data_IF_369107779236
#
_entry.id   IF_369107779236
#
_cell.length_a   1.000
_cell.length_b   1.000
_cell.length_c   1.000
_cell.angle_alpha   90.00
_cell.angle_beta   90.00
_cell.angle_gamma   90.00
#
_symmetry.space_group_name_H-M   'P 1'
#
loop_
_entity.id
_entity.type
_entity.pdbx_description
1 polymer ?
#
# COMPACT_ATOMS: atom_id res chain seq x y z
N UNK A 1 -16.61 -15.78 -20.14
CA UNK A 1 -16.37 -16.85 -18.96
C UNK A 1 -15.35 -16.63 -18.65
N UNK A 2 -14.76 -16.37 -17.06
CA UNK A 2 -13.84 -16.07 -16.88
C UNK A 2 -13.02 -17.45 -16.44
N UNK A 3 -12.23 -17.66 -16.38
CA UNK A 3 -11.88 -19.11 -15.68
C UNK A 3 -11.84 -18.95 -14.18
N UNK A 4 -12.15 -20.04 -13.86
CA UNK A 4 -11.90 -20.23 -12.05
C UNK A 4 -10.14 -19.91 -12.30
N UNK A 5 -9.94 -18.93 -10.55
CA UNK A 5 -8.28 -18.64 -10.41
C UNK A 5 -8.58 -20.25 -9.68
N UNK A 6 -7.22 -20.79 -9.91
CA UNK A 6 -6.84 -22.08 -9.83
C UNK A 6 -6.46 -21.92 -8.19
N UNK A 7 -6.62 -22.81 -6.58
CA UNK A 7 -6.35 -22.33 -5.71
C UNK A 7 -4.78 -22.22 -5.54
N UNK A 8 -3.86 -22.70 -6.39
CA UNK A 8 -2.47 -22.31 -6.73
C UNK A 8 -1.85 -20.87 -7.08
N UNK A 9 -2.36 -20.45 -7.35
CA UNK A 9 -2.25 -18.90 -8.22
C UNK A 9 -2.95 -17.54 -6.73
N UNK A 10 -2.98 -18.29 -5.70
CA UNK A 10 -3.39 -17.16 -4.44
C UNK A 10 -2.48 -17.23 -3.77
N UNK A 11 -2.28 -15.56 -3.85
CA UNK A 11 -1.40 -15.31 -2.73
C UNK A 11 -1.53 -15.44 -1.03
N UNK A 12 -0.24 -15.66 -0.81
CA UNK A 12 -0.33 -15.70 0.34
C UNK A 12 -0.59 -15.05 1.43
N UNK A 13 -1.49 -15.11 2.94
CA UNK A 13 -2.21 -13.72 3.51
C UNK A 13 -0.51 -13.76 3.74
N UNK A 14 0.14 -14.33 4.41
CA UNK A 14 1.43 -13.64 5.01
C UNK A 14 2.32 -12.62 3.76
N UNK A 15 2.14 -12.92 2.96
CA UNK A 15 2.77 -12.39 1.95
C UNK A 15 2.30 -10.71 1.85
N UNK A 16 0.87 -10.52 1.64
CA UNK A 16 0.42 -9.38 1.99
C UNK A 16 0.73 -8.67 2.78
N UNK A 17 0.58 -9.41 4.22
CA UNK A 17 0.66 -9.05 5.48
C UNK A 17 2.37 -7.81 5.39
N UNK A 18 3.20 -8.60 5.06
CA UNK A 18 4.60 -8.21 5.21
C UNK A 18 4.39 -6.95 4.19
N UNK A 19 4.39 -7.30 2.65
CA UNK A 19 4.00 -6.38 2.20
C UNK A 19 3.55 -4.80 2.29
N UNK A 20 2.16 -4.89 3.20
CA UNK A 20 1.58 -3.88 3.66
C UNK A 20 2.70 -3.53 4.95
N UNK A 21 3.07 -4.17 5.72
CA UNK A 21 4.09 -3.35 6.86
C UNK A 21 5.39 -2.62 6.37
N UNK A 22 5.61 -3.19 5.01
CA UNK A 22 6.86 -2.56 4.15
C UNK A 22 6.27 -1.10 4.13
N UNK A 23 5.38 -1.04 3.54
CA UNK A 23 4.49 0.34 3.06
C UNK A 23 4.20 1.01 4.51
N UNK A 24 3.75 0.49 5.32
CA UNK A 24 2.98 1.34 6.46
C UNK A 24 4.58 1.77 7.16
N UNK A 25 5.59 1.18 7.09
CA UNK A 25 7.14 1.85 7.54
C UNK A 25 7.91 2.64 6.56
N UNK A 26 7.41 2.83 5.29
CA UNK A 26 7.61 3.71 4.46
C UNK A 26 7.39 5.12 4.72
N UNK A 27 5.80 4.77 5.40
CA UNK A 27 5.40 5.96 6.08
C UNK A 27 5.28 6.72 7.31
N UNK A 28 6.18 5.91 8.12
CA UNK A 28 6.78 5.92 9.17
C UNK A 28 5.83 5.71 10.25
N UNK A 29 4.50 4.54 9.89
CA UNK A 29 3.46 4.81 10.65
C UNK A 29 3.94 3.62 11.65
N UNK A 30 2.93 3.98 13.13
CA UNK A 30 2.93 3.00 13.95
C UNK A 30 3.26 1.92 13.95
N UNK A 31 3.80 0.72 13.60
CA UNK A 31 3.10 -1.04 13.43
C UNK A 31 3.33 -1.31 14.76
N UNK A 32 2.27 -1.37 15.78
CA UNK A 32 1.86 -2.39 17.05
C UNK A 32 2.25 -4.36 16.61
N UNK A 33 2.89 -4.62 17.54
CA UNK A 33 3.02 -5.80 17.72
C UNK A 33 1.69 -6.22 18.03
N UNK A 34 -0.01 -5.48 18.22
CA UNK A 34 -1.09 -5.78 18.16
C UNK A 34 -1.62 -6.58 16.90
N UNK A 35 -1.07 -6.46 15.77
CA UNK A 35 -1.10 -6.58 14.52
C UNK A 35 -1.31 -8.71 14.51
N UNK A 36 -0.32 -8.93 15.91
CA UNK A 36 -0.53 -10.37 15.65
C UNK A 36 -2.01 -10.79 16.70
N UNK A 37 -2.15 -10.37 17.46
CA UNK A 37 -3.39 -10.16 17.86
C UNK A 37 -4.92 -9.69 16.99
N UNK A 38 -4.69 -9.14 15.77
CA UNK A 38 -5.80 -8.67 15.07
C UNK A 38 -5.82 -9.41 13.50
N UNK A 39 -4.79 -10.72 13.65
CA UNK A 39 -4.81 -11.63 12.41
C UNK A 39 -5.84 -12.99 12.58
N UNK A 40 -6.44 -12.58 13.47
CA UNK A 40 -7.85 -13.50 13.16
C UNK A 40 -8.80 -12.67 12.97
N UNK A 41 -8.96 -11.41 12.85
CA UNK A 41 -10.37 -10.86 12.24
C UNK A 41 -10.44 -10.79 10.86
N UNK A 42 -9.63 -11.03 10.24
CA UNK A 42 -9.76 -10.75 8.68
C UNK A 42 -9.51 -12.17 8.22
N UNK A 43 -8.81 -12.82 8.80
CA UNK A 43 -9.08 -14.47 8.47
C UNK A 43 -10.49 -14.98 8.39
N UNK A 44 -11.63 -14.30 8.95
CA UNK A 44 -13.09 -14.58 8.80
C UNK A 44 -13.26 -14.18 7.55
N UNK A 45 -12.68 -12.81 6.68
CA UNK A 45 -13.03 -12.39 5.53
C UNK A 45 -12.98 -12.94 4.33
N UNK A 46 -14.23 -13.09 3.41
CA UNK A 46 -14.47 -13.58 2.43
C UNK A 46 -13.80 -13.15 1.34
N UNK A 47 -12.85 -13.82 0.07
CA UNK A 47 -12.15 -12.60 -0.84
C UNK A 47 -10.58 -12.21 -0.52
N UNK A 48 -9.68 -12.36 -1.51
CA UNK A 48 -8.21 -11.84 -1.25
C UNK A 48 -8.38 -10.41 -0.88
N UNK A 49 -9.34 -9.51 -1.24
CA UNK A 49 -9.45 -7.99 -1.27
C UNK A 49 -9.95 -7.47 -0.07
N UNK A 50 -10.79 -8.45 0.36
CA UNK A 50 -11.55 -7.82 1.64
C UNK A 50 -10.86 -7.93 2.40
N UNK A 51 -9.65 -9.33 2.70
CA UNK A 51 -8.80 -9.60 3.68
C UNK A 51 -7.52 -8.59 3.49
N UNK A 52 -7.03 -8.10 2.66
CA UNK A 52 -6.02 -7.08 2.39
C UNK A 52 -6.74 -5.68 2.62
N UNK A 53 -7.86 -5.21 2.60
CA UNK A 53 -8.34 -4.07 2.90
C UNK A 53 -8.49 -4.27 4.69
N UNK A 54 -8.72 -4.99 4.98
CA UNK A 54 -8.82 -5.39 6.73
C UNK A 54 -7.34 -5.39 6.93
N UNK A 55 -6.21 -6.15 6.87
CA UNK A 55 -5.06 -5.79 6.85
C UNK A 55 -4.35 -4.38 6.83
N UNK A 56 -4.72 -3.83 6.17
CA UNK A 56 -3.96 -2.25 5.67
C UNK A 56 -4.94 -1.38 7.05
N UNK A 57 -6.36 -1.71 6.75
CA UNK A 57 -7.25 -0.55 7.91
C UNK A 57 -6.32 -0.87 9.40
N UNK A 58 -5.70 -2.20 9.87
CA UNK A 58 -5.12 -2.22 10.83
C UNK A 58 -3.82 -1.82 10.83
N UNK A 59 -3.47 -1.67 9.58
CA UNK A 59 -1.98 -0.68 10.01
C UNK A 59 -2.35 0.42 9.38
N UNK A 60 -3.18 1.21 9.64
CA UNK A 60 -3.56 2.37 9.90
C UNK A 60 -3.32 2.87 7.83
N UNK A 61 -3.91 2.04 7.31
CA UNK A 61 -3.25 2.03 5.51
C UNK A 61 -5.09 2.36 4.96
N UNK A 62 -5.30 2.97 3.63
CA UNK A 62 -6.53 2.37 2.93
C UNK A 62 -5.53 1.97 1.61
N UNK A 63 -6.40 0.91 1.30
CA UNK A 63 -5.81 0.71 -0.57
C UNK A 63 -7.02 0.53 -1.46
N UNK A 64 -6.60 0.62 -2.42
CA UNK A 64 -6.73 0.64 -3.94
C UNK A 64 -6.25 -0.20 -4.80
N UNK A 65 -7.43 -1.20 -5.46
CA UNK A 65 -6.91 -2.22 -6.21
C UNK A 65 -7.61 -2.20 -7.73
N UNK A 66 -6.18 -1.97 -8.50
CA UNK A 66 -6.10 -1.28 -10.25
C UNK A 66 -5.90 -2.83 -10.68
N UNK A 67 -6.54 -3.02 -11.61
CA UNK A 67 -6.49 -3.97 -12.44
C UNK A 67 -5.07 -3.85 -13.58
N UNK A 68 -3.91 -4.52 -13.72
CA UNK A 68 -3.44 -4.10 -14.93
C UNK A 68 -3.86 -4.60 -16.26
N UNK A 69 -4.25 -3.56 -17.19
CA UNK A 69 -4.41 -4.29 -18.36
C UNK A 69 -3.36 -3.97 -19.07
N UNK A 70 -2.96 -4.17 -19.41
CA UNK A 70 -1.38 -4.31 -20.62
C UNK A 70 -1.06 -2.85 -21.17
N UNK A 71 -1.25 -1.83 -20.81
CA UNK A 71 -1.75 -0.67 -21.64
C UNK A 71 -1.64 0.92 -20.82
N UNK A 72 -1.87 0.05 -19.26
CA UNK A 72 -1.49 1.18 -18.10
C UNK A 72 0.03 1.36 -18.04
N UNK A 73 0.52 2.38 -17.90
CA UNK A 73 1.77 2.47 -17.44
C UNK A 73 2.21 2.91 -16.20
N UNK A 74 2.85 1.99 -15.69
CA UNK A 74 3.36 1.89 -13.65
C UNK A 74 3.63 3.71 -13.62
N UNK A 75 3.44 3.83 -13.49
CA UNK A 75 4.08 5.68 -13.32
C UNK A 75 4.11 5.65 -11.95
N UNK A 76 5.50 6.77 -11.98
CA UNK A 76 5.81 7.16 -10.56
C UNK A 76 5.34 7.61 -9.10
N UNK A 77 4.05 8.44 -9.83
CA UNK A 77 3.01 9.14 -8.48
C UNK A 77 2.48 8.34 -8.14
N UNK A 78 2.31 6.98 -8.45
CA UNK A 78 1.39 6.02 -7.60
C UNK A 78 2.49 5.13 -6.77
N UNK A 79 3.36 5.50 -6.33
CA UNK A 79 4.77 4.80 -5.29
C UNK A 79 4.60 5.25 -3.95
N UNK A 80 5.02 4.69 -2.90
CA UNK A 80 5.10 3.09 -3.51
C UNK A 80 3.74 2.10 -3.85
N UNK A 81 4.05 0.90 -4.69
CA UNK A 81 2.75 0.39 -5.08
C UNK A 81 2.83 -1.08 -4.86
N UNK A 82 2.35 -1.98 -4.53
CA UNK A 82 2.17 -3.46 -4.54
C UNK A 82 2.03 -4.07 -5.60
N UNK A 83 2.87 -4.67 -6.36
CA UNK A 83 2.32 -5.31 -7.66
C UNK A 83 2.18 -6.83 -7.08
N UNK A 84 1.21 -7.27 -7.73
CA UNK A 84 0.75 -8.66 -7.86
C UNK A 84 0.99 -9.42 -9.13
N UNK A 85 2.11 -10.12 -9.11
CA UNK A 85 2.76 -11.07 -10.39
C UNK A 85 1.24 -11.90 -10.37
N UNK A 86 0.99 -12.37 -11.77
CA UNK A 86 0.91 -13.53 -12.82
C UNK A 86 1.32 -14.69 -11.98
N UNK A 87 2.06 -14.91 -10.99
CA UNK A 87 2.31 -16.14 -10.63
C UNK A 87 1.66 -16.00 -9.21
N UNK A 88 0.86 -14.82 -8.88
CA UNK A 88 0.92 -14.47 -7.48
C UNK A 88 1.64 -14.11 -6.48
N UNK A 89 3.18 -14.03 -6.66
CA UNK A 89 3.98 -13.04 -6.23
C UNK A 89 3.77 -11.90 -5.75
N UNK A 90 4.42 -11.23 -5.11
CA UNK A 90 4.33 -9.71 -4.21
C UNK A 90 5.52 -9.09 -4.82
N UNK A 91 5.73 -7.82 -5.31
CA UNK A 91 6.68 -7.10 -5.47
C UNK A 91 6.34 -5.16 -4.69
N UNK A 92 7.17 -5.55 -4.07
CA UNK A 92 7.07 -3.36 -3.61
C UNK A 92 7.90 -2.96 -4.26
N UNK A 93 7.31 -2.10 -4.93
CA UNK A 93 7.92 -0.85 -6.05
C UNK A 93 8.03 0.22 -5.23
N UNK A 94 9.28 0.61 -4.79
CA UNK A 94 9.47 1.78 -4.24
C UNK A 94 9.97 3.04 -4.83
N UNK A 95 10.81 3.01 -5.94
CA UNK A 95 11.24 3.95 -7.18
C UNK A 95 11.38 3.52 -8.62
N UNK A 96 11.05 4.59 -9.36
CA UNK A 96 11.24 4.17 -10.78
C UNK A 96 12.29 5.52 -11.44
N UNK A 97 13.44 5.01 -11.60
CA UNK A 97 14.52 6.12 -12.28
C UNK A 97 13.92 6.53 -13.60
N UNK A 98 15.17 7.43 -13.84
CA UNK A 98 14.83 8.07 -15.18
C UNK A 98 14.65 7.05 -16.26
N UNK A 99 15.47 6.03 -16.27
CA UNK A 99 15.90 4.99 -17.32
C UNK A 99 14.94 4.12 -17.63
N UNK A 100 13.37 4.27 -16.49
CA UNK A 100 12.69 3.20 -16.59
C UNK A 100 13.26 1.96 -15.81
N UNK A 101 14.17 1.79 -14.86
CA UNK A 101 14.65 0.77 -14.02
C UNK A 101 13.73 1.02 -12.89
N UNK A 102 12.92 0.18 -12.04
CA UNK A 102 12.06 0.32 -10.81
C UNK A 102 13.22 -0.19 -9.88
N UNK A 103 13.03 0.00 -8.46
CA UNK A 103 13.61 -0.62 -7.49
C UNK A 103 12.58 -1.38 -6.67
N UNK A 104 12.73 -2.53 -5.82
CA UNK A 104 11.88 -3.16 -5.93
C UNK A 104 12.34 -4.18 -4.84
N UNK A 105 11.09 -4.46 -4.07
CA UNK A 105 11.31 -5.62 -3.00
C UNK A 105 10.34 -6.91 -3.10
N UNK A 106 10.77 -8.19 -2.86
CA UNK A 106 10.15 -9.16 -3.54
C UNK A 106 9.35 -9.54 -1.52
N UNK A 107 8.01 -10.01 -2.15
CA UNK A 107 7.84 -10.59 -0.81
C UNK A 107 8.08 -11.98 -0.01
N UNK A 108 8.81 -11.93 1.30
CA UNK A 108 9.95 -13.48 1.61
C UNK A 108 11.21 -13.03 1.54
N UNK A 109 11.41 -11.89 0.64
CA UNK A 109 12.84 -11.63 0.78
C UNK A 109 13.48 -10.61 1.86
N UNK A 110 13.44 -10.71 2.99
CA UNK A 110 13.25 -9.83 3.86
C UNK A 110 14.33 -8.55 3.75
N UNK A 111 14.31 -7.37 2.75
CA UNK A 111 14.94 -6.33 2.90
C UNK A 111 15.72 -6.23 1.53
N UNK A 112 15.47 -7.36 1.11
CA UNK A 112 16.48 -7.41 -0.57
C UNK A 112 15.58 -6.60 -1.50
N UNK A 113 16.72 -5.61 -1.70
CA UNK A 113 16.38 -4.55 -2.93
C UNK A 113 16.69 -5.21 -4.72
N UNK A 114 15.60 -5.51 -5.19
CA UNK A 114 15.85 -6.10 -6.45
C UNK A 114 16.15 -4.54 -8.03
N UNK A 115 16.32 -4.90 -8.62
CA UNK A 115 16.52 -3.81 -9.91
C UNK A 115 16.09 -4.52 -10.86
N UNK A 116 14.47 -3.90 -11.65
CA UNK A 116 13.99 -4.33 -12.58
C UNK A 116 13.18 -3.45 -13.61
N UNK A 117 13.47 -3.51 -14.94
CA UNK A 117 12.77 -2.99 -15.83
C UNK A 117 11.43 -2.79 -15.61
N UNK A 118 10.47 -1.42 -15.22
CA UNK A 118 9.21 -1.41 -15.05
C UNK A 118 8.73 -1.41 -16.18
N UNK A 119 8.62 -1.85 -17.18
CA UNK A 119 8.01 -2.09 -18.68
C UNK A 119 8.11 -4.10 -18.45
N UNK A 120 9.16 -4.52 -17.79
CA UNK A 120 9.01 -6.12 -17.38
C UNK A 120 7.52 -6.39 -16.70
N UNK A 121 7.94 -5.97 -15.46
CA UNK A 121 7.08 -5.92 -14.02
C UNK A 121 5.87 -5.28 -14.50
N UNK A 122 5.82 -4.76 -15.36
CA UNK A 122 4.00 -4.27 -15.92
C UNK A 122 3.32 -5.57 -16.94
N UNK A 123 4.30 -5.96 -17.65
CA UNK A 123 4.05 -7.12 -18.51
C UNK A 123 3.78 -8.16 -17.65
N UNK A 124 4.06 -8.60 -16.40
CA UNK A 124 3.91 -9.81 -15.44
C UNK A 124 2.60 -9.42 -14.60
N UNK A 125 2.89 -7.84 -14.54
CA UNK A 125 1.63 -7.99 -13.16
C UNK A 125 0.32 -8.37 -13.61
N UNK A 126 -0.57 -8.74 -12.75
CA UNK A 126 -1.48 -8.87 -13.01
C UNK A 126 -3.25 -7.67 -12.49
N UNK A 127 -2.24 -7.30 -11.02
CA UNK A 127 -2.82 -6.05 -10.11
C UNK A 127 -1.96 -5.35 -9.31
N UNK A 128 -2.62 -4.15 -9.73
CA UNK A 128 -1.54 -2.96 -8.52
C UNK A 128 -2.05 -2.45 -7.84
N UNK A 129 -1.59 -2.74 -6.04
CA UNK A 129 -2.30 -1.76 -5.14
C UNK A 129 -1.78 -0.71 -4.46
N UNK A 130 -2.44 0.29 -4.72
CA UNK A 130 -1.93 1.10 -3.76
C UNK A 130 -2.19 1.61 -2.50
N UNK A 131 -1.79 1.79 -1.17
CA UNK A 131 -1.62 1.79 -0.59
C UNK A 131 -1.27 3.03 0.04
N UNK A 132 -2.26 3.73 0.97
CA UNK A 132 -2.20 5.27 2.00
C UNK A 132 -2.22 5.59 3.06
N UNK A 133 -1.32 6.24 3.95
CA UNK A 133 -2.15 6.26 4.97
C UNK A 133 -3.76 6.56 5.02
N UNK A 134 -4.55 6.38 5.86
CA UNK A 134 -5.82 6.24 5.58
C UNK A 134 -6.07 7.86 6.47
N UNK A 135 -5.18 8.77 7.11
CA UNK A 135 -5.29 9.54 7.60
C UNK A 135 -4.15 10.00 7.61
N UNK A 136 -3.77 11.44 7.25
CA UNK A 136 -2.50 12.12 7.48
C UNK A 136 -2.56 12.02 8.82
N UNK A 137 -1.44 11.36 9.72
CA UNK A 137 -1.01 11.38 10.75
C UNK A 137 -1.04 13.05 10.86
N UNK A 138 -1.97 13.49 12.05
CA UNK A 138 -1.28 14.83 12.12
C UNK A 138 -0.27 15.32 13.27
N UNK A 139 0.64 16.11 12.67
CA UNK A 139 1.73 16.46 12.61
C UNK A 139 1.57 17.49 14.30
N UNK A 140 2.05 16.38 15.31
CA UNK A 140 1.53 16.64 16.51
C UNK A 140 2.51 17.99 16.66
N UNK A 141 3.51 17.83 16.32
CA UNK A 141 4.36 19.16 16.33
C UNK A 141 4.14 20.76 15.54
N UNK A 142 2.95 20.51 14.47
CA UNK A 142 2.36 21.85 13.54
C UNK A 142 1.08 22.00 13.57
N UNK A 143 0.28 20.81 14.40
CA UNK A 143 -1.50 20.78 14.21
C UNK A 143 -1.94 21.64 15.57
N UNK A 144 -0.87 21.63 16.66
CA UNK A 144 -1.60 22.61 18.09
C UNK A 144 -1.55 24.13 17.86
N UNK A 145 -0.58 24.41 16.80
CA UNK A 145 -0.14 26.12 16.24
C UNK A 145 -1.16 26.43 15.25
N UNK A 146 -1.38 25.84 14.55
CA UNK A 146 -2.53 25.55 13.04
C UNK A 146 -3.95 26.18 13.46
N UNK A 147 -4.23 24.82 13.94
CA UNK A 147 -5.50 25.07 14.63
C UNK A 147 -5.71 26.44 15.73
N UNK A 148 -4.67 26.68 16.78
CA UNK A 148 -5.05 27.97 17.29
C UNK A 148 -4.96 29.41 16.56
N UNK A 149 -4.11 29.22 15.13
CA UNK A 149 -4.06 30.15 14.53
C UNK A 149 -5.48 30.66 13.64
N UNK A 150 -6.17 29.44 13.11
CA UNK A 150 -7.25 29.40 12.83
C UNK A 150 -8.59 30.49 13.42
N UNK A 151 -8.70 29.65 14.77
CA UNK A 151 -9.47 29.74 15.90
C UNK A 151 -9.22 31.36 15.96
N UNK A 152 -8.24 31.96 16.21
CA UNK A 152 -8.29 33.37 16.31
C UNK A 152 -8.20 34.55 14.95
N UNK A 153 -7.81 33.49 13.83
CA UNK A 153 -8.38 34.40 12.44
C UNK A 153 -10.01 34.56 12.07
N UNK A 154 -10.53 33.49 12.76
CA UNK A 154 -12.03 33.92 12.31
C UNK A 154 -12.74 34.35 13.83
N UNK A 155 -11.95 34.16 14.82
CA UNK A 155 -12.66 35.13 15.30
C UNK A 155 -12.60 36.92 15.40
N UNK A 156 -11.02 37.89 15.00
CA UNK A 156 -11.42 38.43 14.31
C UNK A 156 -11.67 38.89 13.61
N UNK A 157 -12.58 38.21 12.23
CA UNK A 157 -13.59 38.27 11.40
C UNK A 157 -14.61 38.94 11.39
N UNK A 158 -15.30 37.95 12.82
CA UNK A 158 -16.38 37.79 12.96
C UNK A 158 -16.95 39.23 14.52
N UNK A 159 -16.08 39.97 14.73
CA UNK A 159 -15.72 40.72 15.63
C UNK A 159 -15.37 42.69 14.70
N UNK A 160 -15.61 42.28 13.91
CA UNK A 160 -15.83 44.17 13.09
C UNK A 160 -16.83 44.11 12.02
#
# INVERSE_FOLDING_TARGET
MTPPISPADATPVDSWLDMLQQVARHYGLPHSGQLAKLTGLWAGLDGEQARVRGMARALGLSVRFRPVGGREPLTGWRLPMIVRMADGALALVTAIGEDGEATLTLSGEAGLMAYRPIADIAREASMVVIARPARAAPDMRVDPYIHKQEENWLRRILWQ
#
